data_IF_318265869168
#
_entry.id   IF_318265869168
#
_cell.length_a   1.000
_cell.length_b   1.000
_cell.length_c   1.000
_cell.angle_alpha   90.00
_cell.angle_beta   90.00
_cell.angle_gamma   90.00
#
_symmetry.space_group_name_H-M   'P 1'
#
loop_
_entity.id
_entity.type
_entity.pdbx_description
1 polymer ?
#
# COMPACT_ATOMS: atom_id res chain seq x y z
N UNK A 1 1.76 -11.03 10.95
CA UNK A 1 0.86 -12.66 10.35
C UNK A 1 1.70 -12.98 9.11
N UNK A 2 2.51 -14.84 9.32
CA UNK A 2 2.83 -15.00 7.91
C UNK A 2 2.02 -14.85 6.76
N UNK A 3 2.27 -14.30 5.83
CA UNK A 3 1.41 -14.72 4.43
C UNK A 3 2.09 -16.21 3.99
N UNK A 4 0.88 -16.97 3.75
CA UNK A 4 0.68 -18.32 3.15
C UNK A 4 1.45 -17.70 1.77
N UNK A 5 2.52 -18.39 1.21
CA UNK A 5 3.43 -18.39 -0.20
C UNK A 5 2.27 -18.78 -1.25
N UNK A 6 2.45 -17.70 -2.22
CA UNK A 6 1.85 -18.16 -3.66
C UNK A 6 1.90 -19.90 -3.79
N UNK A 7 3.04 -20.25 -3.37
CA UNK A 7 3.17 -21.57 -3.71
C UNK A 7 2.64 -22.77 -2.89
N UNK A 8 2.55 -22.34 -1.34
CA UNK A 8 1.37 -23.06 -0.71
C UNK A 8 -0.06 -22.76 -1.01
N UNK A 9 -0.77 -22.04 -1.44
CA UNK A 9 -1.97 -22.02 -2.05
C UNK A 9 -1.69 -22.32 -3.21
N UNK A 10 -1.40 -22.39 -3.84
CA UNK A 10 -1.32 -23.22 -5.45
C UNK A 10 -1.10 -25.10 -5.23
N UNK A 11 -0.27 -25.52 -3.80
CA UNK A 11 -0.47 -26.86 -3.74
C UNK A 11 -1.40 -27.09 -2.92
N UNK A 12 -1.99 -26.18 -1.59
CA UNK A 12 -3.39 -26.33 -1.22
C UNK A 12 -4.54 -26.74 -2.32
N UNK A 13 -4.46 -25.52 -3.45
CA UNK A 13 -5.68 -25.58 -4.53
C UNK A 13 -6.05 -26.87 -5.29
N UNK A 14 -4.28 -27.30 -5.73
CA UNK A 14 -4.51 -29.07 -6.53
C UNK A 14 -4.40 -30.17 -5.71
N UNK A 15 -4.44 -30.07 -4.06
CA UNK A 15 -4.73 -30.88 -2.98
C UNK A 15 -6.35 -31.31 -2.65
N UNK A 16 -6.83 -29.88 -3.24
CA UNK A 16 -8.60 -29.60 -2.81
C UNK A 16 -9.11 -30.15 -3.90
N UNK A 17 -8.95 -30.02 -5.18
CA UNK A 17 -9.21 -30.28 -6.71
C UNK A 17 -8.91 -31.55 -6.62
N UNK A 18 -7.84 -32.25 -6.09
CA UNK A 18 -7.86 -33.96 -5.80
C UNK A 18 -8.41 -34.73 -5.33
N UNK A 19 -8.92 -33.87 -4.17
CA UNK A 19 -9.63 -34.60 -3.20
C UNK A 19 -10.96 -34.89 -3.84
N UNK A 20 -11.39 -33.36 -4.40
CA UNK A 20 -12.75 -33.27 -4.88
C UNK A 20 -12.91 -34.72 -6.00
N UNK A 21 -12.21 -34.80 -7.07
CA UNK A 21 -12.22 -35.51 -8.08
C UNK A 21 -11.68 -37.13 -7.46
N UNK A 22 -11.32 -37.46 -6.54
CA UNK A 22 -11.21 -38.93 -6.08
C UNK A 22 -13.01 -39.05 -5.47
N UNK A 23 -13.46 -38.11 -4.41
CA UNK A 23 -14.84 -38.31 -3.96
C UNK A 23 -16.00 -38.36 -4.98
N UNK A 24 -15.66 -37.52 -6.55
CA UNK A 24 -16.32 -38.07 -7.14
C UNK A 24 -16.46 -38.91 -7.75
N UNK A 25 -15.04 -39.96 -8.07
CA UNK A 25 -15.24 -41.17 -8.44
C UNK A 25 -15.52 -41.98 -7.80
N UNK A 26 -15.05 -41.71 -6.30
CA UNK A 26 -15.84 -42.85 -5.32
C UNK A 26 -17.64 -42.66 -5.17
N UNK A 27 -18.02 -41.52 -5.43
CA UNK A 27 -19.84 -41.50 -5.27
C UNK A 27 -20.32 -42.23 -6.96
N UNK A 28 -19.86 -42.13 -8.16
CA UNK A 28 -19.81 -42.64 -9.26
C UNK A 28 -19.90 -43.98 -8.94
N UNK A 29 -18.60 -44.29 -8.21
CA UNK A 29 -18.60 -46.12 -8.39
C UNK A 29 -19.42 -46.37 -7.13
N UNK A 30 -20.03 -45.93 -6.18
CA UNK A 30 -21.06 -46.31 -5.39
C UNK A 30 -22.64 -46.25 -5.65
N UNK A 31 -22.97 -45.10 -6.83
CA UNK A 31 -24.17 -44.82 -7.44
C UNK A 31 -24.41 -46.28 -8.56
N UNK A 32 -22.97 -46.88 -9.53
CA UNK A 32 -23.12 -47.87 -9.89
C UNK A 32 -23.45 -49.03 -8.97
N UNK A 33 -22.92 -49.19 -7.69
CA UNK A 33 -23.04 -50.82 -6.95
C UNK A 33 -24.51 -50.59 -6.52
N UNK A 34 -25.39 -49.49 -6.33
CA UNK A 34 -26.21 -49.43 -5.73
C UNK A 34 -27.74 -49.94 -6.50
N UNK A 35 -27.86 -49.34 -7.47
CA UNK A 35 -28.73 -49.86 -8.98
C UNK A 35 -29.12 -51.52 -8.51
N UNK A 36 -28.02 -52.45 -8.10
CA UNK A 36 -28.42 -53.97 -8.56
C UNK A 36 -29.24 -54.08 -6.80
N UNK A 37 -29.67 -53.36 -6.33
CA UNK A 37 -30.04 -54.20 -4.86
C UNK A 37 -31.79 -53.77 -4.88
N UNK A 38 -32.27 -53.70 -5.50
CA UNK A 38 -33.93 -53.57 -5.03
C UNK A 38 -34.52 -54.39 -6.03
N UNK A 39 -34.96 -55.50 -5.86
CA UNK A 39 -35.89 -56.29 -6.36
C UNK A 39 -37.20 -56.94 -5.14
N UNK A 40 -38.30 -56.33 -4.75
CA UNK A 40 -38.97 -57.01 -4.02
C UNK A 40 -39.60 -58.46 -4.74
N UNK A 41 -40.29 -59.87 -3.52
CA UNK A 41 -40.31 -60.66 -4.87
C UNK A 41 -42.00 -61.11 -4.71
N UNK A 42 -41.85 -61.33 -5.64
CA UNK A 42 -43.30 -62.00 -6.68
C UNK A 42 -43.15 -63.24 -7.95
N UNK A 43 -43.28 -64.19 -7.56
CA UNK A 43 -43.51 -65.46 -8.12
C UNK A 43 -43.33 -65.77 -9.35
N UNK A 44 -42.96 -66.94 -9.49
CA UNK A 44 -42.22 -68.05 -10.57
C UNK A 44 -42.59 -67.88 -11.70
N UNK A 45 -42.08 -67.98 -13.37
CA UNK A 45 -42.02 -68.74 -14.13
C UNK A 45 -40.54 -68.97 -14.36
N UNK A 46 -40.38 -70.15 -14.95
CA UNK A 46 -38.89 -70.93 -15.45
C UNK A 46 -38.24 -69.74 -16.41
N UNK A 47 -37.08 -69.58 -16.25
CA UNK A 47 -36.04 -68.60 -17.27
C UNK A 47 -36.06 -69.06 -18.77
N UNK A 48 -36.10 -68.87 -19.71
CA UNK A 48 -35.05 -68.88 -21.10
C UNK A 48 -34.10 -68.09 -21.10
N UNK A 49 -33.03 -68.80 -21.42
CA UNK A 49 -31.49 -68.66 -21.42
C UNK A 49 -30.45 -67.37 -21.71
N UNK A 50 -30.46 -66.90 -20.74
CA UNK A 50 -29.37 -65.44 -20.69
C UNK A 50 -28.18 -65.42 -21.35
N UNK A 51 -28.09 -65.21 -22.48
CA UNK A 51 -26.68 -64.73 -23.02
C UNK A 51 -26.14 -63.98 -22.51
N UNK A 52 -25.07 -64.25 -22.30
CA UNK A 52 -23.69 -63.73 -21.47
C UNK A 52 -23.51 -62.11 -21.85
N UNK A 53 -23.39 -61.23 -21.20
CA UNK A 53 -23.01 -59.90 -21.22
C UNK A 53 -21.38 -59.55 -22.34
N UNK A 54 -21.94 -59.28 -23.58
CA UNK A 54 -20.51 -58.44 -24.37
C UNK A 54 -19.78 -58.10 -23.60
N UNK A 55 -18.14 -58.58 -23.15
CA UNK A 55 -17.02 -58.02 -22.70
C UNK A 55 -16.93 -57.01 -23.70
N UNK A 56 -16.80 -55.70 -24.10
CA UNK A 56 -16.05 -54.99 -24.34
C UNK A 56 -14.86 -54.88 -24.22
N UNK A 57 -14.08 -55.52 -24.92
CA UNK A 57 -12.30 -55.14 -24.42
C UNK A 57 -12.05 -53.58 -25.08
N UNK A 58 -11.22 -52.80 -24.21
CA UNK A 58 -10.77 -51.45 -24.69
C UNK A 58 -11.04 -50.40 -23.88
N UNK A 59 -12.49 -50.36 -23.09
CA UNK A 59 -12.97 -49.17 -22.63
C UNK A 59 -12.05 -48.90 -21.81
N UNK A 60 -11.49 -49.10 -20.68
CA UNK A 60 -10.87 -49.13 -19.36
C UNK A 60 -9.81 -48.54 -19.68
N UNK A 61 -8.82 -49.12 -20.34
CA UNK A 61 -7.53 -48.32 -21.37
C UNK A 61 -7.71 -47.27 -21.36
N UNK A 62 -8.91 -46.89 -22.52
CA UNK A 62 -9.51 -45.68 -23.12
C UNK A 62 -9.27 -44.25 -22.12
N UNK A 63 -10.13 -44.50 -20.99
CA UNK A 63 -10.16 -43.92 -19.80
C UNK A 63 -9.44 -43.44 -18.89
N UNK A 64 -8.94 -44.52 -18.79
CA UNK A 64 -7.66 -44.36 -17.77
C UNK A 64 -6.22 -43.79 -18.86
N UNK A 65 -6.41 -43.46 -20.48
CA UNK A 65 -5.22 -43.12 -21.16
C UNK A 65 -5.67 -41.42 -21.27
N UNK A 66 -7.54 -41.51 -20.87
CA UNK A 66 -7.67 -39.93 -21.21
C UNK A 66 -7.33 -39.06 -19.98
N UNK A 67 -7.59 -40.05 -19.17
CA UNK A 67 -7.48 -39.13 -17.30
C UNK A 67 -6.15 -38.88 -17.03
N UNK A 68 -5.22 -39.84 -17.50
CA UNK A 68 -3.93 -39.27 -17.65
C UNK A 68 -3.27 -38.28 -18.38
N UNK A 69 -3.97 -38.10 -19.45
CA UNK A 69 -3.53 -37.02 -20.19
C UNK A 69 -4.50 -35.91 -19.89
N UNK A 70 -5.30 -35.83 -19.45
CA UNK A 70 -6.26 -34.57 -19.10
C UNK A 70 -5.36 -34.10 -17.60
N UNK A 71 -4.95 -35.15 -16.81
CA UNK A 71 -3.55 -34.53 -15.56
C UNK A 71 -2.65 -34.08 -16.10
N UNK A 72 -2.12 -34.50 -17.02
CA UNK A 72 -0.84 -34.34 -17.26
C UNK A 72 -1.12 -32.95 -18.26
N UNK A 73 -2.14 -32.31 -18.57
CA UNK A 73 -2.79 -31.39 -19.40
C UNK A 73 -2.92 -30.07 -18.70
N UNK A 74 -3.55 -30.51 -17.22
CA UNK A 74 -3.52 -29.73 -16.21
C UNK A 74 -2.17 -29.54 -15.42
N UNK A 75 -1.38 -30.45 -15.05
CA UNK A 75 0.07 -30.41 -14.50
C UNK A 75 0.49 -29.16 -15.07
N UNK A 76 0.97 -29.55 -16.57
CA UNK A 76 1.46 -28.54 -17.75
C UNK A 76 0.66 -26.81 -17.89
N UNK A 77 -0.28 -26.73 -17.49
CA UNK A 77 -1.16 -25.60 -17.51
C UNK A 77 -0.55 -25.22 -16.64
N UNK A 78 -0.56 -25.90 -15.24
CA UNK A 78 -0.44 -25.56 -14.01
C UNK A 78 1.06 -24.63 -13.63
N UNK A 79 2.32 -25.39 -14.15
CA UNK A 79 3.75 -25.40 -14.73
C UNK A 79 4.17 -24.19 -15.36
N UNK A 80 3.60 -24.43 -16.18
CA UNK A 80 3.36 -22.85 -17.34
C UNK A 80 3.03 -21.76 -17.12
N UNK A 81 2.07 -21.67 -16.41
CA UNK A 81 1.34 -20.37 -15.66
C UNK A 81 1.94 -20.93 -14.46
N UNK A 82 3.41 -21.14 -14.29
CA UNK A 82 4.31 -20.82 -12.89
C UNK A 82 4.35 -19.58 -13.14
N UNK A 83 3.60 -18.92 -11.88
CA UNK A 83 3.51 -17.61 -11.68
C UNK A 83 4.64 -16.93 -11.80
N UNK A 84 4.65 -16.08 -12.98
CA UNK A 84 5.85 -14.97 -12.76
C UNK A 84 5.60 -14.22 -11.29
N UNK A 85 6.43 -14.32 -9.99
CA UNK A 85 5.69 -13.68 -9.31
C UNK A 85 5.91 -12.28 -9.44
N UNK A 86 4.72 -11.61 -9.69
CA UNK A 86 4.57 -10.26 -10.11
C UNK A 86 5.66 -9.71 -9.30
N UNK A 87 6.39 -8.99 -9.90
CA UNK A 87 7.38 -8.26 -8.51
C UNK A 87 6.51 -7.02 -8.10
N UNK A 88 6.53 -6.82 -6.83
CA UNK A 88 5.16 -5.41 -6.67
C UNK A 88 6.06 -4.53 -5.29
N UNK A 89 6.80 -3.35 -5.35
CA UNK A 89 7.30 -2.43 -4.98
C UNK A 89 5.96 -1.44 -4.49
N UNK A 90 6.27 -1.22 -2.74
CA UNK A 90 4.82 -0.67 -1.84
C UNK A 90 5.94 0.52 -1.49
N UNK A 91 5.32 1.52 -2.04
CA UNK A 91 5.58 3.35 -2.38
C UNK A 91 4.67 3.69 -0.88
N UNK A 92 4.60 4.23 -0.07
CA UNK A 92 4.31 5.45 0.84
C UNK A 92 4.76 7.15 0.65
N UNK A 93 3.99 7.70 0.30
CA UNK A 93 4.05 9.18 -0.04
C UNK A 93 3.26 10.29 0.09
N UNK A 94 3.28 11.68 -0.39
CA UNK A 94 2.11 12.75 -0.55
C UNK A 94 1.37 12.92 -1.41
N UNK A 95 0.23 12.71 -1.67
CA UNK A 95 -1.08 12.96 -2.41
C UNK A 95 -0.67 13.73 -3.66
N UNK A 96 0.55 14.91 -3.80
CA UNK A 96 0.84 15.61 -4.86
C UNK A 96 2.26 15.66 -5.06
N UNK A 97 2.65 14.94 -4.71
CA UNK A 97 4.17 14.23 -4.52
C UNK A 97 5.12 13.86 -6.31
N UNK A 98 4.01 13.45 -6.85
CA UNK A 98 3.88 12.10 -7.61
C UNK A 98 3.17 12.71 -9.02
N UNK A 99 3.22 12.88 -10.28
CA UNK A 99 2.90 12.18 -11.08
C UNK A 99 2.21 11.00 -11.78
N UNK A 100 1.01 11.03 -11.34
CA UNK A 100 0.88 9.23 -11.17
C UNK A 100 0.80 8.51 -13.08
N UNK A 101 1.17 9.79 -13.94
CA UNK A 101 1.48 8.81 -15.03
C UNK A 101 2.96 8.47 -15.19
N UNK A 102 3.96 8.46 -14.40
CA UNK A 102 5.69 7.91 -14.35
C UNK A 102 5.02 7.02 -13.83
N UNK A 103 4.12 6.42 -12.86
CA UNK A 103 3.59 5.03 -11.98
C UNK A 103 3.50 4.27 -13.28
N UNK A 104 2.86 4.86 -14.00
CA UNK A 104 2.46 3.84 -15.30
C UNK A 104 3.56 3.15 -16.04
N UNK A 105 4.08 4.52 -16.58
CA UNK A 105 5.60 4.70 -17.52
C UNK A 105 6.63 3.55 -16.20
N UNK A 106 7.04 3.69 -15.50
CA UNK A 106 7.49 2.70 -14.28
C UNK A 106 7.56 1.05 -14.61
N UNK A 107 6.18 1.12 -14.41
CA UNK A 107 5.23 -0.49 -14.05
C UNK A 107 5.69 -0.94 -15.76
N UNK A 108 5.25 -0.02 -16.84
CA UNK A 108 5.54 -0.85 -18.16
C UNK A 108 6.80 -0.75 -18.73
N UNK A 109 8.18 -0.17 -18.09
CA UNK A 109 9.20 -0.52 -18.42
C UNK A 109 9.93 -1.36 -17.81
N UNK A 110 9.85 -1.97 -16.36
CA UNK A 110 10.44 -2.22 -15.72
C UNK A 110 9.71 -3.77 -15.44
N UNK A 111 8.52 -4.08 -15.45
CA UNK A 111 7.54 -5.04 -14.90
C UNK A 111 7.61 -5.36 -14.16
N UNK A 112 7.41 -4.03 -13.19
CA UNK A 112 7.58 -4.19 -11.40
C UNK A 112 6.29 -2.69 -11.41
N UNK A 113 5.08 -3.44 -10.76
CA UNK A 113 4.09 -3.27 -10.24
C UNK A 113 4.10 -2.62 -8.70
N UNK A 114 3.97 -1.07 -8.96
CA UNK A 114 3.90 -0.05 -8.11
C UNK A 114 3.00 -0.44 -7.24
N UNK A 115 2.55 -0.49 -5.72
CA UNK A 115 1.33 -0.41 -4.76
C UNK A 115 1.88 1.21 -4.07
N UNK A 116 1.51 2.43 -4.78
CA UNK A 116 1.34 3.73 -4.74
C UNK A 116 -0.03 3.44 -3.15
N UNK A 117 1.03 4.34 -2.18
CA UNK A 117 -0.34 4.73 -1.00
C UNK A 117 0.35 6.08 -0.64
N UNK A 118 -0.95 6.69 0.34
CA UNK A 118 -0.45 7.90 0.74
C UNK A 118 -0.88 8.58 2.12
N UNK A 119 0.18 8.76 2.84
CA UNK A 119 0.00 9.16 4.57
C UNK A 119 -0.76 10.57 4.30
N UNK A 120 -1.54 10.77 5.54
CA UNK A 120 -1.59 11.57 5.92
C UNK A 120 -0.84 12.43 6.79
N UNK A 121 -0.19 12.29 7.34
CA UNK A 121 1.25 13.05 8.19
C UNK A 121 2.10 12.30 8.08
N UNK A 122 3.59 12.64 8.62
CA UNK A 122 4.64 12.01 9.07
C UNK A 122 4.16 10.94 10.31
N UNK A 123 3.36 11.49 11.17
CA UNK A 123 3.57 10.59 12.23
C UNK A 123 2.02 9.64 12.10
N UNK A 124 1.37 9.37 11.41
CA UNK A 124 0.33 8.43 10.81
C UNK A 124 1.21 7.21 10.05
N UNK A 125 2.19 7.91 9.30
CA UNK A 125 2.99 7.24 8.06
C UNK A 125 4.20 6.55 9.39
N UNK A 126 5.00 7.21 10.19
CA UNK A 126 5.56 6.18 11.68
C UNK A 126 5.03 5.43 12.20
N UNK A 127 3.68 5.46 12.85
CA UNK A 127 2.43 4.83 12.99
C UNK A 127 2.20 3.79 12.72
N UNK A 128 1.82 3.66 11.43
CA UNK A 128 1.62 2.48 10.16
C UNK A 128 3.23 1.59 10.08
N UNK A 129 4.47 2.03 10.06
CA UNK A 129 5.57 1.21 10.08
C UNK A 129 5.74 0.64 11.62
N UNK A 130 5.83 1.61 13.16
CA UNK A 130 5.65 1.03 13.79
C UNK A 130 4.88 0.26 14.32
N UNK A 131 3.79 -0.21 14.16
CA UNK A 131 2.75 -1.22 14.16
C UNK A 131 3.24 -2.16 13.57
N UNK A 132 3.63 -2.56 12.57
CA UNK A 132 3.92 -3.46 11.38
C UNK A 132 3.23 -3.81 11.10
N UNK A 133 1.74 -3.12 10.28
CA UNK A 133 0.50 -2.82 9.92
C UNK A 133 1.08 -3.04 8.12
N UNK A 134 1.88 -1.83 7.85
CA UNK A 134 2.70 -2.05 6.53
C UNK A 134 4.14 -2.22 6.08
N UNK A 135 4.33 -2.66 5.08
CA UNK A 135 5.08 -3.43 4.26
C UNK A 135 5.69 -2.53 3.26
N UNK A 136 5.95 -1.59 3.64
CA UNK A 136 6.45 -0.46 2.61
C UNK A 136 8.22 -0.95 2.33
N UNK A 137 8.30 -0.70 0.99
CA UNK A 137 9.98 -0.96 0.07
C UNK A 137 10.36 0.74 0.58
N UNK A 138 9.57 1.41 -0.04
CA UNK A 138 9.79 2.85 -0.44
C UNK A 138 8.94 3.86 0.47
N UNK A 139 9.60 5.18 1.03
CA UNK A 139 8.98 5.84 1.73
C UNK A 139 9.34 6.97 1.95
N UNK A 140 8.65 8.32 1.55
CA UNK A 140 8.86 9.77 1.66
C UNK A 140 8.48 10.51 2.63
N UNK A 141 9.50 10.48 3.82
CA UNK A 141 8.97 11.16 5.09
C UNK A 141 9.48 12.42 4.72
N UNK A 142 9.52 13.32 5.71
CA UNK A 142 10.22 14.50 6.36
C UNK A 142 11.39 13.71 6.94
N UNK A 143 12.79 14.86 6.73
CA UNK A 143 13.95 15.05 7.26
C UNK A 143 14.04 14.81 8.94
N UNK A 144 13.02 15.44 9.90
CA UNK A 144 12.99 14.90 11.09
C UNK A 144 12.09 13.55 10.96
N UNK A 145 11.44 13.15 10.65
CA UNK A 145 11.14 11.86 10.71
C UNK A 145 12.08 11.21 9.93
N UNK A 146 12.70 11.42 9.14
CA UNK A 146 13.95 10.31 8.28
C UNK A 146 15.26 10.25 9.75
N UNK A 147 15.44 11.25 10.43
CA UNK A 147 16.09 11.65 11.74
C UNK A 147 15.88 10.31 13.41
N UNK A 148 14.42 10.37 13.21
CA UNK A 148 13.32 9.18 14.16
C UNK A 148 13.81 7.83 13.83
N UNK A 149 13.51 7.45 12.49
CA UNK A 149 13.31 6.51 12.01
C UNK A 149 15.06 5.60 11.98
N UNK A 150 15.96 6.38 11.80
CA UNK A 150 17.50 5.95 11.47
C UNK A 150 17.61 5.42 12.99
N UNK A 151 17.29 6.74 14.40
CA UNK A 151 17.47 6.51 15.28
C UNK A 151 17.18 5.03 16.04
N UNK A 152 15.70 4.84 15.88
CA UNK A 152 14.56 3.68 16.12
C UNK A 152 15.12 2.29 14.88
N UNK A 153 16.37 2.22 14.17
CA UNK A 153 16.73 1.18 13.31
C UNK A 153 15.28 0.52 12.68
N UNK A 154 15.09 1.50 11.74
CA UNK A 154 13.43 0.79 11.33
C UNK A 154 13.57 1.16 9.53
N UNK A 155 14.80 1.72 8.94
CA UNK A 155 15.56 2.02 8.01
C UNK A 155 16.42 0.75 7.56
N UNK A 156 16.50 0.60 6.19
CA UNK A 156 17.43 -0.36 5.63
C UNK A 156 18.86 0.53 4.98
N UNK A 157 19.33 0.24 5.09
CA UNK A 157 21.04 1.04 4.34
C UNK A 157 20.76 0.60 2.68
N UNK A 158 21.06 2.26 1.63
CA UNK A 158 20.96 2.03 0.87
C UNK A 158 22.57 1.29 -0.10
N UNK A 159 22.11 0.68 -1.13
CA UNK A 159 23.35 0.12 -1.62
C UNK A 159 22.99 1.27 -3.23
N UNK A 160 23.82 2.52 -2.94
CA UNK A 160 24.09 3.52 -3.81
C UNK A 160 25.16 3.02 -5.24
N UNK A 161 25.23 1.27 -5.21
CA UNK A 161 25.89 1.04 -6.61
C UNK A 161 24.74 0.45 -7.15
N UNK A 162 23.33 -0.09 -7.15
CA UNK A 162 22.38 0.37 -7.71
C UNK A 162 21.51 1.06 -8.06
N UNK A 163 22.05 2.27 -7.29
CA UNK A 163 21.44 3.63 -7.84
C UNK A 163 22.10 5.22 -8.27
N UNK A 164 22.93 4.52 -9.45
CA UNK A 164 23.43 5.50 -10.31
C UNK A 164 23.32 6.64 -10.54
N UNK A 165 22.14 6.65 -10.81
CA UNK A 165 21.43 8.41 -11.14
C UNK A 165 21.75 9.26 -9.43
N UNK A 166 22.38 8.65 -8.50
CA UNK A 166 22.56 9.65 -7.10
C UNK A 166 23.56 10.24 -7.83
N UNK A 167 24.30 10.24 -8.00
CA UNK A 167 25.73 10.87 -8.57
C UNK A 167 25.00 12.17 -9.38
N UNK A 168 23.97 12.71 -9.97
CA UNK A 168 23.35 13.78 -10.05
C UNK A 168 22.70 14.50 -9.17
N UNK A 169 22.58 14.09 -7.79
CA UNK A 169 21.85 14.58 -6.96
C UNK A 169 22.89 15.88 -6.66
N UNK A 170 22.30 17.44 -6.54
CA UNK A 170 22.56 18.30 -5.88
C UNK A 170 23.78 18.41 -4.55
N UNK A 171 25.36 18.26 -4.61
CA UNK A 171 25.75 18.24 -3.17
C UNK A 171 25.39 18.99 -2.03
N UNK A 172 24.19 20.02 -2.14
CA UNK A 172 23.90 20.81 -0.91
C UNK A 172 22.58 20.03 -0.19
N UNK A 173 22.24 19.08 -0.74
CA UNK A 173 20.81 17.73 -0.48
C UNK A 173 21.62 16.72 -0.04
N UNK A 174 22.70 16.31 0.07
CA UNK A 174 23.64 15.04 0.45
C UNK A 174 24.19 15.74 1.85
N UNK A 175 24.22 14.53 2.74
CA UNK A 175 25.52 14.17 3.68
C UNK A 175 24.34 15.49 5.05
N UNK A 176 23.32 15.94 4.99
CA UNK A 176 22.26 16.27 5.44
C UNK A 176 22.18 15.65 7.23
N UNK A 177 22.22 16.57 8.13
CA UNK A 177 22.53 16.31 9.36
C UNK A 177 21.65 15.24 9.84
N UNK A 178 20.59 14.64 9.51
CA UNK A 178 19.67 13.79 9.66
C UNK A 178 20.04 12.05 8.59
N UNK A 179 20.86 12.90 7.94
CA UNK A 179 21.94 11.07 7.73
C UNK A 179 23.27 11.66 7.04
N UNK A 180 24.42 12.24 8.04
CA UNK A 180 25.31 12.68 7.81
C UNK A 180 25.88 11.80 6.83
N UNK A 181 26.20 10.19 6.82
CA UNK A 181 26.75 9.46 5.97
C UNK A 181 26.30 9.04 4.79
N UNK A 182 24.74 9.72 4.74
CA UNK A 182 24.05 9.19 3.64
C UNK A 182 23.67 7.75 3.19
N UNK A 183 23.90 6.98 4.17
CA UNK A 183 23.38 5.52 4.50
C UNK A 183 21.80 5.40 4.07
N UNK A 184 20.78 6.04 4.28
CA UNK A 184 19.45 5.74 4.19
C UNK A 184 18.78 6.63 3.24
N UNK A 185 19.30 7.97 2.97
CA UNK A 185 18.58 8.52 2.58
C UNK A 185 18.64 9.37 0.69
N UNK A 186 17.85 8.92 -0.61
CA UNK A 186 18.10 10.30 -1.21
C UNK A 186 17.09 11.04 -1.69
N UNK A 187 17.26 12.13 -1.22
CA UNK A 187 16.73 13.50 -1.44
C UNK A 187 16.32 13.63 -2.73
N UNK A 188 14.66 13.85 -2.61
CA UNK A 188 13.45 13.65 -3.36
C UNK A 188 13.23 14.89 -3.69
N UNK A 189 12.52 15.66 -2.88
CA UNK A 189 12.51 17.46 -3.66
C UNK A 189 12.61 18.01 -1.76
N UNK A 190 12.71 19.74 -1.89
CA UNK A 190 12.84 20.71 -0.87
C UNK A 190 12.18 21.66 -1.39
N UNK A 191 11.38 22.07 -0.46
CA UNK A 191 10.21 23.79 -0.65
C UNK A 191 10.59 24.91 0.42
N UNK A 192 10.27 25.88 0.50
CA UNK A 192 9.97 26.73 1.47
C UNK A 192 8.27 26.43 2.08
N UNK A 193 8.17 26.74 3.25
CA UNK A 193 6.88 27.35 3.49
C UNK A 193 6.48 29.17 3.51
N UNK A 194 5.51 29.06 3.14
CA UNK A 194 5.13 30.48 3.25
C UNK A 194 3.35 30.94 3.30
N UNK A 195 3.05 32.04 3.24
CA UNK A 195 1.51 32.26 3.17
C UNK A 195 1.50 32.75 1.86
N UNK A 196 0.11 31.92 1.57
CA UNK A 196 -0.27 31.78 0.67
C UNK A 196 -1.99 32.90 0.39
N UNK A 197 -2.29 33.79 0.06
CA UNK A 197 -3.63 34.48 0.07
C UNK A 197 -4.22 35.00 -1.20
N UNK A 198 -5.37 34.87 -0.88
CA UNK A 198 -6.10 35.50 -2.27
C UNK A 198 -6.57 37.07 -1.87
N UNK A 199 -6.00 37.75 -3.16
CA UNK A 199 -5.85 39.26 -3.11
C UNK A 199 -7.04 39.24 -3.68
N UNK A 200 -7.96 38.96 -4.13
CA UNK A 200 -9.36 39.67 -4.11
C UNK A 200 -10.37 39.29 -2.54
N UNK A 201 -10.00 38.76 -1.40
CA UNK A 201 -10.49 39.03 -0.44
C UNK A 201 -9.56 39.56 0.73
N UNK A 202 -8.49 39.41 0.32
CA UNK A 202 -7.30 40.73 1.15
C UNK A 202 -6.88 41.69 0.54
N UNK A 203 -7.50 42.92 0.92
CA UNK A 203 -7.27 43.77 -0.03
C UNK A 203 -6.02 44.61 0.88
N UNK A 204 -4.89 44.31 1.79
CA UNK A 204 -4.09 44.42 2.15
C UNK A 204 -2.79 43.42 1.95
N UNK A 205 -1.40 43.87 1.60
CA UNK A 205 -0.48 42.92 1.78
C UNK A 205 -0.26 42.21 2.93
N UNK A 206 -0.04 40.68 3.09
CA UNK A 206 0.74 40.00 4.11
C UNK A 206 1.92 40.00 4.00
N UNK A 207 2.23 40.94 4.90
CA UNK A 207 3.81 40.79 5.38
C UNK A 207 4.93 40.15 6.68
N UNK A 208 3.46 39.35 7.67
CA UNK A 208 4.05 38.84 8.49
C UNK A 208 3.16 37.63 8.71
N UNK A 209 3.77 36.63 9.34
CA UNK A 209 3.33 35.32 10.18
C UNK A 209 2.07 35.49 11.22
N UNK A 210 1.85 36.62 11.41
CA UNK A 210 0.99 37.16 12.72
C UNK A 210 -0.25 37.07 11.72
N UNK A 211 -0.93 37.23 10.44
CA UNK A 211 -1.82 37.32 9.88
C UNK A 211 -2.38 35.59 10.03
N UNK A 212 -1.62 34.71 10.36
CA UNK A 212 -2.32 33.50 10.58
C UNK A 212 -2.97 33.12 11.71
N UNK A 213 -2.96 34.08 13.20
CA UNK A 213 -3.22 34.24 14.46
C UNK A 213 -4.12 35.40 14.56
N UNK A 214 -5.01 36.08 13.49
CA UNK A 214 -5.13 37.62 13.88
C UNK A 214 -6.50 36.64 13.36
N UNK A 215 -7.26 37.09 14.68
CA UNK A 215 -8.88 37.04 14.68
C UNK A 215 -9.67 38.01 13.32
N UNK A 216 -8.75 38.69 12.76
CA UNK A 216 -9.64 39.59 11.47
C UNK A 216 -10.25 38.64 10.17
N UNK A 217 -9.25 37.36 10.05
CA UNK A 217 -9.36 36.51 9.35
C UNK A 217 -9.96 35.15 9.92
N UNK A 218 -10.80 35.64 11.04
CA UNK A 218 -11.78 34.38 11.55
C UNK A 218 -12.62 33.68 10.48
N UNK A 219 -12.08 32.11 10.68
CA UNK A 219 -12.69 31.30 9.63
C UNK A 219 -12.39 31.37 8.37
N UNK A 220 -11.68 31.91 8.09
CA UNK A 220 -10.67 31.78 6.88
C UNK A 220 -9.18 31.53 6.57
N UNK A 221 -8.20 31.50 7.93
CA UNK A 221 -7.51 30.81 7.84
C UNK A 221 -7.59 28.99 7.43
N UNK A 222 -6.93 28.76 6.51
CA UNK A 222 -6.20 27.62 6.62
C UNK A 222 -4.89 26.84 7.32
N UNK A 223 -5.00 26.36 8.18
CA UNK A 223 -3.06 25.87 8.73
C UNK A 223 -3.00 24.59 8.01
N UNK A 224 -0.85 24.48 7.99
CA UNK A 224 -1.17 23.57 7.52
C UNK A 224 -0.89 22.40 8.31
N UNK A 225 -1.32 21.02 8.19
CA UNK A 225 -1.95 19.88 9.17
C UNK A 225 -0.12 19.15 9.33
N UNK A 226 0.93 20.11 9.60
CA UNK A 226 1.80 19.21 9.88
C UNK A 226 2.78 20.34 11.60
N UNK A 227 2.19 19.53 12.08
CA UNK A 227 2.62 20.29 13.82
C UNK A 227 4.34 20.50 13.91
N UNK A 228 5.13 20.50 13.18
CA UNK A 228 6.46 21.38 12.98
C UNK A 228 6.01 22.53 11.94
N UNK A 229 5.45 22.59 10.97
CA UNK A 229 5.25 23.39 10.21
C UNK A 229 4.43 24.72 10.88
N UNK A 230 3.54 24.27 11.46
CA UNK A 230 2.72 24.76 12.50
C UNK A 230 3.28 25.61 13.56
N UNK A 231 4.21 25.16 14.32
CA UNK A 231 5.18 25.40 15.02
C UNK A 231 5.85 26.47 14.43
N UNK A 232 6.64 26.20 13.71
CA UNK A 232 7.41 27.39 13.04
C UNK A 232 7.15 28.67 12.44
N UNK A 233 5.52 28.63 12.26
CA UNK A 233 4.92 29.98 11.55
C UNK A 233 4.60 30.83 12.72
N UNK A 234 4.39 30.15 13.96
CA UNK A 234 4.09 30.69 15.12
C UNK A 234 5.65 30.86 16.09
N UNK A 235 6.45 30.29 15.83
CA UNK A 235 8.39 30.81 16.34
C UNK A 235 8.51 31.59 15.58
N UNK A 236 8.46 32.02 14.51
CA UNK A 236 8.74 33.38 13.40
C UNK A 236 7.87 34.32 13.49
N UNK A 237 6.65 34.30 14.36
CA UNK A 237 5.60 35.36 14.43
C UNK A 237 6.43 36.25 16.00
N UNK A 238 6.55 35.33 17.01
CA UNK A 238 7.31 35.56 18.10
C UNK A 238 8.48 35.75 18.10
N UNK A 239 9.42 35.60 17.27
CA UNK A 239 11.00 36.04 16.50
C UNK A 239 12.01 34.89 17.18
N UNK A 240 11.17 33.47 17.31
CA UNK A 240 12.08 32.74 17.97
C UNK A 240 12.69 32.03 17.10
N UNK A 241 14.10 31.12 17.04
CA UNK A 241 14.48 30.23 16.28
C UNK A 241 13.81 29.03 16.09
N UNK A 242 13.54 28.76 15.00
CA UNK A 242 12.47 28.16 14.30
C UNK A 242 13.15 26.21 14.54
N UNK A 243 14.19 25.72 14.99
CA UNK A 243 14.79 24.81 15.55
C UNK A 243 15.01 25.02 17.05
N UNK A 244 14.35 25.71 17.93
CA UNK A 244 14.31 25.84 19.19
C UNK A 244 14.44 24.38 20.23
N UNK A 245 14.84 24.40 20.58
CA UNK A 245 14.59 23.16 21.94
C UNK A 245 14.09 23.61 23.72
N UNK A 246 14.17 25.02 23.76
CA UNK A 246 13.43 25.65 24.68
C UNK A 246 12.34 25.48 24.77
N UNK A 247 11.95 24.44 26.35
CA UNK A 247 10.40 24.25 26.45
C UNK A 247 9.55 25.88 26.48
N UNK A 248 10.07 26.66 26.65
CA UNK A 248 9.05 27.98 26.84
C UNK A 248 8.66 28.69 25.60
N UNK A 249 9.43 28.84 25.21
CA UNK A 249 9.42 29.28 23.97
C UNK A 249 8.67 28.57 22.95
N UNK A 250 8.56 27.18 22.71
CA UNK A 250 7.78 25.71 22.23
C UNK A 250 6.38 26.14 22.74
N UNK A 251 6.48 26.41 24.00
CA UNK A 251 5.30 26.37 25.18
C UNK A 251 4.53 27.46 24.93
N UNK A 252 4.96 28.69 24.54
CA UNK A 252 4.61 29.84 23.84
C UNK A 252 3.83 30.03 22.28
N UNK A 253 4.59 29.49 21.50
CA UNK A 253 4.49 29.07 19.66
C UNK A 253 3.58 28.06 20.50
N UNK A 254 3.07 27.34 20.87
CA UNK A 254 1.72 26.18 20.86
C UNK A 254 0.85 27.05 21.54
N UNK A 255 0.95 27.27 22.59
CA UNK A 255 -0.19 28.40 23.42
C UNK A 255 -0.75 29.42 22.13
N UNK A 256 0.21 29.90 21.49
CA UNK A 256 -0.61 30.76 20.41
C UNK A 256 -0.94 30.16 19.27
N UNK A 257 -0.41 29.20 18.88
CA UNK A 257 -1.61 28.33 17.63
C UNK A 257 -2.86 27.90 18.15
N UNK A 258 -3.04 27.40 19.67
CA UNK A 258 -4.20 26.20 20.06
C UNK A 258 -5.13 28.22 20.62
N UNK A 259 -4.32 28.98 20.65
CA UNK A 259 -5.70 30.83 21.23
C UNK A 259 -6.02 30.48 19.70
N UNK A 260 -5.51 30.99 18.47
CA UNK A 260 -6.46 31.56 17.45
C UNK A 260 -7.21 29.97 16.83
N UNK A 261 -6.80 28.84 17.20
CA UNK A 261 -7.53 27.54 17.12
C UNK A 261 -9.25 27.97 17.93
N UNK A 262 -8.99 28.38 19.36
CA UNK A 262 -9.84 28.06 19.96
C UNK A 262 -11.17 29.52 19.73
N UNK A 263 -10.20 30.63 19.18
CA UNK A 263 -10.42 31.88 19.33
C UNK A 263 -11.46 31.57 17.15
N UNK A 264 -11.45 30.68 16.69
CA UNK A 264 -11.84 30.13 15.28
C UNK A 264 -11.35 30.51 14.20
N UNK A 265 -9.94 31.47 14.58
CA UNK A 265 -9.32 31.78 13.37
C UNK A 265 -9.15 31.23 11.80
N UNK A 266 -9.20 29.98 12.72
CA UNK A 266 -8.44 28.51 11.40
C UNK A 266 -9.32 27.96 11.08
N UNK A 267 -10.03 27.80 9.86
CA UNK A 267 -11.07 26.65 9.12
C UNK A 267 -10.91 25.76 9.11
N UNK A 268 -9.65 24.96 8.54
CA UNK A 268 -9.25 23.65 9.55
C UNK A 268 -7.89 23.70 8.83
N UNK A 269 -7.58 22.74 9.79
CA UNK A 269 -5.83 22.05 9.39
C UNK A 269 -5.78 21.13 8.01
N UNK A 270 -4.97 21.30 7.07
CA UNK A 270 -5.13 20.58 5.53
C UNK A 270 -3.68 20.10 5.51
N UNK A 271 -3.40 19.66 4.71
CA UNK A 271 -2.53 18.77 3.80
C UNK A 271 -2.61 19.23 2.15
N UNK A 272 -2.87 18.13 1.47
CA UNK A 272 -2.87 18.76 0.00
C UNK A 272 -4.40 19.11 -0.29
N UNK A 273 -5.32 19.06 0.61
CA UNK A 273 -6.95 19.27 0.45
C UNK A 273 -6.66 21.12 0.39
N UNK A 274 -5.33 21.52 0.24
CA UNK A 274 -5.43 23.25 0.60
C UNK A 274 -5.59 23.59 -0.89
N UNK A 275 -5.15 23.03 -2.10
CA UNK A 275 -5.35 23.11 -3.61
C UNK A 275 -6.64 23.51 -3.59
N UNK A 276 -7.58 22.12 -3.48
CA UNK A 276 -8.96 22.18 -3.89
C UNK A 276 -9.86 23.08 -3.01
N UNK A 277 -9.67 23.77 -1.96
CA UNK A 277 -10.10 24.35 -1.04
C UNK A 277 -9.58 26.07 -1.37
N UNK A 278 -8.28 26.25 -1.64
CA UNK A 278 -7.83 27.39 -2.18
C UNK A 278 -8.55 27.54 -4.11
N UNK A 279 -8.63 27.16 -4.51
CA UNK A 279 -9.13 26.86 -6.09
C UNK A 279 -11.01 27.47 -5.89
N UNK A 280 -11.40 26.88 -4.96
CA UNK A 280 -12.84 26.97 -4.96
C UNK A 280 -13.12 28.16 -3.81
N UNK A 281 -12.34 28.95 -3.50
CA UNK A 281 -12.22 30.66 -3.08
C UNK A 281 -12.39 30.33 -1.59
N UNK A 282 -12.16 29.18 -0.98
CA UNK A 282 -12.45 29.07 0.75
C UNK A 282 -11.31 29.47 1.29
#
# INVERSE_FOLDING_TARGET
KKRVSPEINAVSTLLFVTVILLLALINIRENHHSHDHVRHPARAEAPAPVKPPKKYPGLGKKIAAGGLACVLLATLIVTGTAARSERVVNVCSWGEYIDESLITEFEEQTGIRVNYQTAESNEALYSLIKMGGADFDVIVPSDYMIARLIQEDMLAELDYGAIPNFQLMDPQFTHLSFDPENKYTVPYTWGSVGIIYNTTMVDEPITSWGAMFDEKYAGQVLMINNSRDALMAALCYLGYDINTTDEAQLTEAFELVKNAKDKGVYQAFVMDEIFGKMEGGN
#
